data_IF_805374965162
#
_entry.id   IF_805374965162
#
_cell.length_a   1.000
_cell.length_b   1.000
_cell.length_c   1.000
_cell.angle_alpha   90.00
_cell.angle_beta   90.00
_cell.angle_gamma   90.00
#
_symmetry.space_group_name_H-M   'P 1'
#
loop_
_entity.id
_entity.type
_entity.pdbx_description
1 polymer ?
#
# COMPACT_ATOMS: atom_id res chain seq x y z
N UNK A 1 -14.93 18.17 18.84
CA UNK A 1 -15.00 17.63 17.39
C UNK A 1 -15.03 16.13 17.17
N UNK A 2 -15.97 15.96 16.67
CA UNK A 2 -15.67 13.79 16.31
C UNK A 2 -15.84 13.96 14.88
N UNK A 3 -14.18 13.04 14.40
CA UNK A 3 -13.93 12.76 13.12
C UNK A 3 -15.42 12.51 12.63
N UNK A 4 -15.96 13.00 11.62
CA UNK A 4 -17.05 11.76 10.42
C UNK A 4 -16.03 10.54 10.42
N UNK A 5 -17.30 9.33 10.83
CA UNK A 5 -16.71 7.99 10.37
C UNK A 5 -16.92 7.83 8.53
N UNK A 6 -15.74 7.72 8.19
CA UNK A 6 -15.60 6.79 6.58
C UNK A 6 -17.16 5.88 6.96
N UNK A 7 -17.82 5.76 5.75
CA UNK A 7 -18.79 4.73 5.41
C UNK A 7 -18.04 3.61 4.58
N UNK A 8 -17.33 3.68 3.96
CA UNK A 8 -16.15 2.72 3.05
C UNK A 8 -15.38 2.01 3.89
N UNK A 9 -15.34 0.92 3.38
CA UNK A 9 -13.42 0.08 3.41
C UNK A 9 -12.54 1.23 2.96
N UNK A 10 -11.54 1.26 3.84
CA UNK A 10 -10.02 1.89 3.53
C UNK A 10 -9.50 1.23 2.43
N UNK A 11 -8.58 1.79 1.28
CA UNK A 11 -7.11 0.96 0.47
C UNK A 11 -6.60 1.21 0.65
N UNK A 12 -6.18 2.01 1.93
CA UNK A 12 -5.04 2.04 2.55
C UNK A 12 -5.26 2.15 4.31
N UNK A 13 -4.36 1.80 5.62
CA UNK A 13 -4.39 1.61 6.49
C UNK A 13 -2.98 1.67 7.39
N UNK A 14 -2.45 2.70 8.48
CA UNK A 14 -1.50 2.68 8.61
C UNK A 14 -1.26 1.56 9.91
N UNK A 15 -0.32 0.92 10.14
CA UNK A 15 0.00 -0.08 11.44
C UNK A 15 0.20 1.01 12.26
N UNK A 16 -0.02 0.63 13.91
CA UNK A 16 0.28 1.73 14.75
C UNK A 16 -1.17 3.24 14.79
N UNK A 17 -1.50 2.88 13.85
CA UNK A 17 -3.24 4.01 14.25
C UNK A 17 -4.54 3.59 14.62
N UNK A 18 -5.67 4.03 15.41
CA UNK A 18 -6.49 3.86 15.40
C UNK A 18 -7.25 3.45 14.38
N UNK A 19 -7.98 2.64 13.73
CA UNK A 19 -8.94 2.54 12.59
C UNK A 19 -10.36 2.30 12.77
N UNK A 20 -11.35 3.33 11.75
CA UNK A 20 -12.58 3.13 12.10
C UNK A 20 -13.33 3.30 11.28
N UNK A 21 -14.70 2.67 10.92
CA UNK A 21 -15.34 2.76 9.70
C UNK A 21 -16.81 2.17 9.99
N UNK A 22 -17.89 2.37 9.12
CA UNK A 22 -18.96 1.79 9.30
C UNK A 22 -19.44 1.60 7.82
N UNK A 23 -20.05 0.37 7.95
CA UNK A 23 -20.36 -0.47 6.86
C UNK A 23 -21.92 -0.93 7.01
N UNK A 24 -22.57 -0.65 6.05
CA UNK A 24 -24.14 -0.88 5.78
C UNK A 24 -24.35 -1.66 4.98
N UNK A 25 -25.19 -3.04 5.51
CA UNK A 25 -25.42 -3.71 4.49
C UNK A 25 -27.03 -4.35 5.29
N UNK A 26 -27.58 -3.40 3.73
CA UNK A 26 -29.11 -3.64 3.95
C UNK A 26 -29.72 -5.17 3.73
N UNK A 27 -29.43 -5.84 3.55
CA UNK A 27 -29.56 -8.12 3.39
C UNK A 27 -28.71 -8.26 4.46
N UNK A 28 -28.14 -7.87 5.40
CA UNK A 28 -27.48 -8.48 6.62
C UNK A 28 -27.50 -7.27 7.74
N UNK A 29 -28.36 -6.70 8.32
CA UNK A 29 -28.29 -5.66 8.95
C UNK A 29 -28.10 -5.93 11.05
N UNK A 30 -27.24 -5.47 11.69
CA UNK A 30 -26.54 -5.63 12.60
C UNK A 30 -28.09 -6.12 13.37
N UNK A 31 -28.92 -5.67 13.46
CA UNK A 31 -30.27 -5.35 14.41
C UNK A 31 -30.74 -6.97 14.56
N UNK A 32 -30.63 -7.72 12.96
CA UNK A 32 -30.78 -8.96 12.96
C UNK A 32 -29.95 -10.12 13.01
N UNK A 33 -28.94 -9.57 14.03
CA UNK A 33 -28.34 -10.34 14.89
C UNK A 33 -26.71 -11.09 13.80
N UNK A 34 -27.21 -10.32 12.52
CA UNK A 34 -25.47 -10.47 11.53
C UNK A 34 -24.64 -9.92 12.23
N UNK A 35 -23.37 -10.69 12.29
CA UNK A 35 -21.83 -10.25 12.70
C UNK A 35 -21.27 -10.04 11.29
N UNK A 36 -20.67 -9.38 11.32
CA UNK A 36 -20.04 -8.65 9.97
C UNK A 36 -18.29 -8.83 10.32
N UNK A 37 -17.52 -9.79 9.57
CA UNK A 37 -15.96 -9.73 10.07
C UNK A 37 -15.08 -9.44 8.73
N UNK A 38 -14.05 -9.17 8.95
CA UNK A 38 -12.93 -8.84 7.91
C UNK A 38 -11.94 -9.72 8.24
N UNK A 39 -11.52 -10.58 7.50
CA UNK A 39 -9.58 -10.71 7.31
C UNK A 39 -8.83 -10.23 6.36
N UNK A 40 -7.60 -9.45 6.82
CA UNK A 40 -6.50 -9.10 5.88
C UNK A 40 -5.69 -10.37 6.39
N UNK A 41 -5.23 -10.77 4.49
CA UNK A 41 -4.70 -11.99 4.47
C UNK A 41 -3.61 -11.70 3.08
N UNK A 42 -2.62 -11.97 3.12
CA UNK A 42 -1.22 -12.24 2.73
C UNK A 42 -0.38 -13.68 2.71
N UNK A 43 0.71 -13.66 2.12
CA UNK A 43 1.63 -14.56 2.54
C UNK A 43 2.68 -14.43 3.69
N UNK A 44 2.90 -13.25 3.87
CA UNK A 44 3.04 -12.73 5.52
C UNK A 44 2.08 -13.48 6.74
N UNK A 45 1.07 -13.02 6.63
CA UNK A 45 0.14 -13.41 7.14
C UNK A 45 -1.31 -13.13 7.28
N UNK A 46 -2.05 -13.24 8.65
CA UNK A 46 -3.07 -12.61 8.44
C UNK A 46 -3.89 -11.56 9.80
N UNK A 47 -4.97 -11.09 9.49
CA UNK A 47 -5.21 -10.37 10.49
C UNK A 47 -6.77 -10.57 10.27
N UNK A 48 -7.86 -10.78 11.67
CA UNK A 48 -9.03 -10.58 11.74
C UNK A 48 -9.49 -9.74 12.64
N UNK A 49 -10.63 -8.96 12.28
CA UNK A 49 -11.15 -8.21 12.79
C UNK A 49 -12.65 -8.23 12.67
N UNK A 50 -13.43 -7.78 14.00
CA UNK A 50 -15.30 -8.45 14.17
C UNK A 50 -15.65 -6.97 14.37
N UNK A 51 -16.41 -6.55 13.41
CA UNK A 51 -17.17 -5.49 13.79
C UNK A 51 -18.11 -5.21 14.42
N UNK A 52 -18.46 -4.57 15.10
CA UNK A 52 -19.75 -4.32 16.39
C UNK A 52 -21.05 -4.24 15.78
N UNK A 53 -22.25 -3.87 16.68
CA UNK A 53 -23.62 -3.44 15.77
C UNK A 53 -23.16 -2.07 16.13
N UNK A 54 -23.56 -0.90 15.30
CA UNK A 54 -24.49 0.70 15.26
C UNK A 54 -25.63 0.62 14.93
N UNK A 55 -26.85 0.53 15.55
CA UNK A 55 -28.12 0.25 14.71
C UNK A 55 -28.20 -0.79 14.11
N UNK A 56 -28.47 -0.68 13.15
CA UNK A 56 -29.01 -1.43 11.48
C UNK A 56 -27.28 -1.40 11.22
N UNK A 57 -26.49 -0.94 11.44
CA UNK A 57 -24.66 -1.24 10.96
C UNK A 57 -23.52 -1.67 11.24
N UNK A 58 -22.73 -1.80 10.97
CA UNK A 58 -21.66 -2.60 11.20
C UNK A 58 -20.58 -1.65 11.84
N UNK A 59 -19.87 -1.29 12.61
CA UNK A 59 -19.18 -0.50 13.34
C UNK A 59 -18.12 -1.03 13.23
N UNK A 60 -16.73 -0.79 12.89
CA UNK A 60 -14.89 -1.86 12.69
C UNK A 60 -14.64 -0.67 13.58
N UNK A 61 -13.82 -0.98 14.26
CA UNK A 61 -13.05 -0.47 15.74
C UNK A 61 -11.81 -1.28 15.46
N UNK A 62 -10.37 -0.65 15.18
CA UNK A 62 -9.25 -1.43 15.59
C UNK A 62 -8.23 -0.64 16.05
N UNK A 63 -7.95 -0.95 17.11
CA UNK A 63 -7.16 -0.01 18.59
C UNK A 63 -6.12 0.28 17.67
N UNK A 64 -5.31 1.21 17.85
CA UNK A 64 -4.05 1.72 17.53
C UNK A 64 -2.90 0.38 18.25
N UNK A 65 -3.22 -0.39 19.72
CA UNK A 65 -2.00 -1.57 19.74
C UNK A 65 -2.11 -2.91 18.97
N UNK A 66 -3.91 -2.80 18.62
CA UNK A 66 -3.89 -3.97 17.72
C UNK A 66 -3.33 -3.62 16.06
N UNK A 67 -3.74 -2.85 15.39
CA UNK A 67 -3.06 -2.36 14.17
C UNK A 67 -1.50 -1.91 14.48
N UNK A 68 -1.04 -1.99 15.45
CA UNK A 68 0.45 -2.04 15.50
C UNK A 68 1.35 -2.95 15.29
N UNK A 69 0.34 -4.36 15.55
CA UNK A 69 1.03 -5.56 15.35
C UNK A 69 0.78 -5.93 13.79
N UNK A 70 0.16 -4.96 12.49
CA UNK A 70 0.18 -5.67 11.38
C UNK A 70 1.38 -4.78 10.87
N UNK A 71 1.90 -6.24 9.75
CA UNK A 71 2.74 -6.35 9.06
C UNK A 71 2.53 -5.12 8.30
N UNK A 72 3.64 -4.44 7.98
CA UNK A 72 3.30 -3.46 6.56
C UNK A 72 3.23 -4.42 5.25
N UNK A 73 2.84 -3.96 4.46
CA UNK A 73 2.30 -4.44 2.71
C UNK A 73 1.00 -4.73 2.32
N UNK A 74 0.92 -5.13 0.96
CA UNK A 74 -0.26 -5.57 0.13
C UNK A 74 -0.88 -6.95 0.38
N UNK A 75 -2.57 -6.96 1.23
CA UNK A 75 -2.90 -7.76 1.44
C UNK A 75 -4.56 -7.88 0.57
N UNK A 76 -5.22 -8.75 0.46
CA UNK A 76 -6.66 -8.79 0.20
C UNK A 76 -7.00 -8.93 1.34
N UNK A 77 -8.19 -7.91 1.87
CA UNK A 77 -9.35 -7.55 2.36
C UNK A 77 -10.57 -8.52 2.24
N UNK A 78 -10.41 -9.29 2.96
CA UNK A 78 -11.88 -10.39 3.11
C UNK A 78 -13.01 -10.38 3.69
N UNK A 79 -14.43 -9.83 3.23
CA UNK A 79 -15.70 -9.59 4.27
C UNK A 79 -16.42 -10.69 4.60
N UNK A 80 -17.15 -11.29 5.38
CA UNK A 80 -18.36 -12.31 5.49
C UNK A 80 -19.42 -11.65 6.69
N UNK A 81 -20.53 -11.95 6.35
CA UNK A 81 -21.02 -12.45 7.70
C UNK A 81 -21.84 -13.24 8.41
N UNK A 82 -21.57 -13.35 9.45
CA UNK A 82 -22.20 -14.59 9.94
C UNK A 82 -23.55 -14.49 11.04
N UNK A 83 -24.85 -15.38 11.13
CA UNK A 83 -25.64 -15.54 12.01
C UNK A 83 -26.11 -17.03 12.24
N UNK A 84 -25.65 -17.36 13.51
CA UNK A 84 -25.91 -18.84 14.06
C UNK A 84 -24.67 -19.66 13.36
N UNK A 85 -25.09 -20.67 12.45
CA UNK A 85 -24.70 -21.60 11.42
C UNK A 85 -24.66 -21.16 10.40
N UNK A 86 -24.81 -19.92 9.56
CA UNK A 86 -24.89 -19.43 8.79
C UNK A 86 -23.42 -19.04 8.61
N UNK A 87 -22.99 -18.14 7.21
CA UNK A 87 -22.36 -18.01 6.27
C UNK A 87 -22.29 -17.18 5.27
N UNK A 88 -22.27 -15.86 4.95
CA UNK A 88 -22.27 -15.73 3.43
C UNK A 88 -21.17 -14.22 3.24
N UNK A 89 -20.25 -14.89 1.92
CA UNK A 89 -19.16 -13.75 2.09
C UNK A 89 -20.17 -12.61 1.18
N UNK A 90 -19.40 -11.07 1.81
CA UNK A 90 -19.87 -9.85 1.26
C UNK A 90 -19.06 -9.23 0.28
N UNK A 91 -17.74 -9.87 0.81
CA UNK A 91 -16.58 -8.90 -0.48
C UNK A 91 -15.64 -9.68 -0.74
N UNK A 92 -14.81 -8.82 -1.24
CA UNK A 92 -13.03 -9.01 -1.07
C UNK A 92 -12.65 -7.27 -1.68
N UNK A 93 -11.40 -6.76 -1.53
CA UNK A 93 -10.71 -6.10 -2.13
C UNK A 93 -8.98 -5.54 -1.65
N UNK A 94 -8.55 -5.23 -2.81
CA UNK A 94 -7.13 -4.98 -2.23
C UNK A 94 -6.95 -3.74 -1.11
N UNK A 95 -6.00 -4.31 0.00
CA UNK A 95 -5.57 -3.14 0.54
C UNK A 95 -4.13 -2.93 1.27
N UNK A 96 -3.58 -1.92 1.28
CA UNK A 96 -2.61 -1.74 1.73
C UNK A 96 -2.29 -1.29 3.41
N UNK A 97 -1.50 -2.24 4.01
CA UNK A 97 -0.54 -1.48 5.07
C UNK A 97 0.56 -0.62 5.03
N UNK A 98 0.29 0.24 5.67
CA UNK A 98 1.77 1.46 5.66
C UNK A 98 2.53 0.85 6.89
N UNK A 99 3.73 1.38 6.92
CA UNK A 99 4.76 0.76 8.44
C UNK A 99 4.06 1.68 9.44
N UNK A 100 3.99 1.61 10.78
CA UNK A 100 4.01 2.75 11.31
C UNK A 100 5.46 3.45 11.60
N UNK A 101 5.31 5.09 11.04
CA UNK A 101 6.81 5.45 10.83
C UNK A 101 7.23 6.33 12.56
N UNK A 102 6.53 6.16 13.44
CA UNK A 102 6.80 6.83 14.73
C UNK A 102 7.76 5.93 15.42
N UNK A 103 7.03 4.11 15.04
CA UNK A 103 7.93 3.22 15.64
C UNK A 103 8.72 2.86 14.99
N UNK A 104 9.32 3.76 14.13
CA UNK A 104 10.99 3.03 13.30
C UNK A 104 11.71 3.63 13.64
N UNK A 105 13.16 2.72 13.68
CA UNK A 105 14.45 3.32 14.17
C UNK A 105 14.70 4.88 13.31
N UNK A 106 15.87 5.41 13.65
CA UNK A 106 16.55 6.39 12.85
C UNK A 106 17.12 5.73 11.81
N UNK A 107 16.85 6.27 10.51
CA UNK A 107 17.46 6.01 9.72
C UNK A 107 16.72 5.16 8.67
N UNK A 108 15.46 4.86 9.30
CA UNK A 108 14.71 4.28 8.02
C UNK A 108 14.25 4.32 7.15
N UNK A 109 14.46 3.89 5.79
CA UNK A 109 14.75 4.30 4.36
C UNK A 109 13.01 4.29 3.95
N UNK A 110 12.28 5.04 3.69
CA UNK A 110 10.85 5.15 3.50
C UNK A 110 10.66 4.96 1.46
N UNK A 111 12.15 5.28 1.12
CA UNK A 111 11.64 5.40 -0.54
C UNK A 111 11.41 3.77 -0.76
N UNK A 112 10.48 3.76 -2.14
CA UNK A 112 9.97 2.31 -2.98
C UNK A 112 11.53 1.97 -3.14
N UNK A 113 11.25 0.63 -3.23
CA UNK A 113 12.55 -0.12 -4.32
C UNK A 113 12.59 0.45 -5.68
N UNK A 114 11.73 0.71 -6.16
CA UNK A 114 11.78 1.56 -7.67
C UNK A 114 13.20 2.78 -7.02
N UNK A 115 12.62 3.44 -6.59
CA UNK A 115 13.37 4.99 -5.81
C UNK A 115 14.73 4.01 -5.56
N UNK A 116 14.78 3.44 -4.72
CA UNK A 116 16.31 2.77 -4.78
C UNK A 116 16.85 2.30 -5.61
N UNK A 117 16.22 1.51 -6.77
CA UNK A 117 17.48 0.82 -7.79
C UNK A 117 17.82 2.40 -8.43
N UNK A 118 16.70 3.38 -8.88
CA UNK A 118 17.12 4.77 -9.40
C UNK A 118 18.53 5.28 -8.82
N UNK A 119 17.91 5.34 -7.40
CA UNK A 119 19.29 6.50 -7.08
C UNK A 119 20.67 5.24 -6.99
N UNK A 120 20.63 3.69 -7.09
CA UNK A 120 21.64 2.94 -7.18
C UNK A 120 22.30 3.17 -8.72
N UNK A 121 21.40 2.85 -9.89
CA UNK A 121 21.45 3.15 -11.12
C UNK A 121 22.39 5.01 -11.14
N UNK A 122 21.44 6.08 -10.87
CA UNK A 122 22.64 7.30 -11.20
C UNK A 122 23.67 7.03 -10.70
N UNK A 123 24.19 6.50 -9.00
CA UNK A 123 25.00 6.42 -8.59
C UNK A 123 26.21 5.78 -9.24
N UNK A 124 25.63 4.66 -9.75
CA UNK A 124 26.56 4.02 -11.03
C UNK A 124 27.04 4.53 -12.28
N UNK A 125 25.84 5.33 -12.05
CA UNK A 125 26.16 6.26 -13.61
C UNK A 125 27.37 7.79 -13.48
N UNK A 126 27.47 7.59 -12.19
CA UNK A 126 28.05 8.92 -11.55
C UNK A 126 29.61 8.57 -11.52
N UNK A 127 29.99 6.95 -10.49
CA UNK A 127 31.14 6.92 -10.65
C UNK A 127 31.93 6.20 -11.56
N UNK A 128 31.58 5.80 -12.95
CA UNK A 128 32.20 5.30 -13.90
C UNK A 128 32.34 6.53 -14.82
N UNK A 129 32.94 7.34 -14.49
CA UNK A 129 33.54 8.72 -14.96
C UNK A 129 33.74 8.21 -16.75
N UNK A 130 34.28 9.04 -17.83
CA UNK A 130 34.38 8.54 -19.11
C UNK A 130 34.82 7.04 -19.66
N UNK A 131 35.59 6.13 -18.86
CA UNK A 131 36.62 5.46 -19.24
C UNK A 131 35.89 3.93 -18.77
N UNK A 132 35.34 3.86 -17.89
CA UNK A 132 35.16 2.31 -17.58
C UNK A 132 33.64 2.22 -17.68
N UNK A 133 32.98 1.57 -18.53
CA UNK A 133 31.74 1.00 -19.16
C UNK A 133 31.46 -0.25 -18.44
N UNK A 134 31.52 -0.89 -16.96
CA UNK A 134 31.41 -2.32 -16.48
C UNK A 134 29.99 -2.75 -16.90
N UNK A 135 30.71 -3.75 -17.25
CA UNK A 135 29.17 -4.57 -17.97
C UNK A 135 28.67 -5.19 -16.92
N UNK A 136 28.83 -5.25 -15.47
CA UNK A 136 28.20 -6.28 -14.62
C UNK A 136 28.25 -5.48 -13.85
N UNK A 137 26.75 -4.75 -12.99
CA UNK A 137 26.65 -4.21 -11.59
C UNK A 137 25.99 -5.19 -10.53
N UNK A 138 26.16 -5.32 -9.29
CA UNK A 138 25.44 -5.95 -8.35
C UNK A 138 24.38 -4.70 -7.37
N UNK A 139 23.40 -4.80 -7.37
CA UNK A 139 22.19 -3.75 -7.03
C UNK A 139 21.34 -5.10 -6.06
N UNK A 140 21.75 -4.38 -5.16
CA UNK A 140 21.01 -5.09 -3.38
C UNK A 140 20.81 -6.74 -3.55
N UNK A 141 22.13 -7.02 -4.03
CA UNK A 141 22.35 -8.50 -4.01
C UNK A 141 22.39 -9.32 -5.34
N UNK A 142 21.72 -8.76 -6.31
CA UNK A 142 21.46 -9.19 -7.64
C UNK A 142 22.74 -8.63 -8.75
N UNK A 143 22.99 -10.05 -8.93
CA UNK A 143 24.18 -9.52 -10.19
C UNK A 143 23.52 -8.95 -11.15
N UNK A 144 23.60 -8.00 -12.16
CA UNK A 144 22.92 -7.89 -13.33
C UNK A 144 24.32 -7.21 -14.16
N UNK A 145 24.11 -7.99 -15.60
CA UNK A 145 24.77 -7.85 -16.50
C UNK A 145 24.42 -7.34 -17.42
N UNK A 146 24.81 -6.17 -18.06
CA UNK A 146 24.01 -5.86 -19.31
C UNK A 146 25.54 -5.64 -20.34
N UNK A 147 24.72 -6.12 -21.78
CA UNK A 147 25.33 -6.48 -22.60
C UNK A 147 25.82 -5.05 -23.81
N UNK A 148 25.35 -3.83 -23.22
CA UNK A 148 25.47 -2.49 -23.86
C UNK A 148 24.93 -1.38 -22.81
N UNK A 149 25.29 -0.20 -23.14
CA UNK A 149 25.51 0.90 -22.31
C UNK A 149 23.83 1.57 -22.63
N UNK A 150 23.95 0.92 -23.76
CA UNK A 150 21.71 1.23 -24.39
C UNK A 150 20.93 0.25 -23.66
N UNK A 151 21.06 -0.61 -23.52
CA UNK A 151 20.92 -1.60 -22.18
C UNK A 151 20.54 -0.88 -20.92
N UNK A 152 21.28 -0.53 -19.86
CA UNK A 152 21.52 -0.11 -19.05
C UNK A 152 20.68 1.18 -18.90
N UNK A 153 20.88 1.92 -19.65
CA UNK A 153 20.01 3.48 -20.47
C UNK A 153 18.43 3.34 -20.54
N UNK A 154 18.61 2.18 -21.09
CA UNK A 154 17.06 1.53 -21.54
C UNK A 154 16.34 1.23 -20.25
N UNK A 155 16.99 0.16 -19.11
CA UNK A 155 16.48 -0.35 -18.31
C UNK A 155 16.36 0.99 -17.22
N UNK A 156 17.19 2.08 -16.80
CA UNK A 156 17.11 3.02 -16.12
C UNK A 156 15.98 3.64 -16.49
N UNK A 157 15.82 3.96 -17.56
CA UNK A 157 14.47 4.65 -18.11
C UNK A 157 13.15 3.95 -17.29
N UNK A 158 13.47 2.79 -17.82
CA UNK A 158 11.81 2.23 -17.50
C UNK A 158 11.83 2.19 -16.03
N UNK A 159 12.43 1.85 -15.04
CA UNK A 159 12.56 1.85 -13.53
C UNK A 159 12.36 3.60 -13.58
N UNK A 160 12.77 4.65 -13.63
CA UNK A 160 12.48 5.94 -13.47
C UNK A 160 10.89 6.18 -14.02
N UNK A 161 10.58 5.79 -15.48
CA UNK A 161 9.19 5.82 -15.60
C UNK A 161 8.24 4.71 -14.36
N UNK A 162 8.37 3.72 -13.60
CA UNK A 162 7.90 3.64 -12.46
C UNK A 162 7.69 4.24 -11.38
N UNK A 163 9.02 5.07 -10.64
CA UNK A 163 8.46 5.56 -9.95
C UNK A 163 7.94 7.16 -10.52
N UNK A 164 8.14 7.53 -11.45
CA UNK A 164 6.85 8.77 -11.23
C UNK A 164 5.59 8.41 -12.00
N UNK A 165 5.61 6.45 -11.72
CA UNK A 165 3.59 6.40 -11.75
C UNK A 165 3.59 6.48 -10.45
N UNK A 166 4.35 5.53 -9.72
CA UNK A 166 4.10 5.61 -8.20
C UNK A 166 4.23 7.46 -7.77
N UNK A 167 5.04 8.13 -7.94
CA UNK A 167 4.06 9.49 -7.42
C UNK A 167 3.31 9.97 -7.87
N UNK A 168 2.90 9.96 -9.33
CA UNK A 168 1.57 10.28 -9.79
C UNK A 168 -0.14 9.49 -9.01
N UNK A 169 0.72 8.20 -8.69
CA UNK A 169 -0.01 7.71 -7.84
C UNK A 169 -0.82 7.96 -6.30
N UNK A 170 0.55 8.25 -5.86
CA UNK A 170 0.36 9.02 -4.22
C UNK A 170 -0.31 10.38 -4.41
N UNK A 171 -0.02 11.02 -5.72
CA UNK A 171 -0.27 12.62 -5.95
C UNK A 171 -1.87 12.42 -5.94
N UNK A 172 -2.43 11.84 -6.90
CA UNK A 172 -3.61 11.32 -6.60
C UNK A 172 -4.94 10.71 -5.44
N UNK A 173 -3.74 10.04 -5.19
CA UNK A 173 -4.63 9.76 -3.38
C UNK A 173 -4.72 11.12 -2.49
N UNK A 174 -3.79 11.76 -2.70
CA UNK A 174 -3.44 13.31 -1.89
C UNK A 174 -4.76 14.20 -2.55
N UNK A 175 -5.40 13.73 -3.46
CA UNK A 175 -6.26 14.87 -4.45
C UNK A 175 -5.13 15.56 -5.16
N UNK A 176 -4.21 15.38 -5.22
CA UNK A 176 -3.33 16.55 -5.79
C UNK A 176 -3.67 16.20 -7.67
N UNK A 177 -3.89 16.81 -8.29
CA UNK A 177 -3.62 16.56 -10.23
C UNK A 177 -2.59 15.41 -10.54
N UNK A 178 -2.35 15.54 -12.02
CA UNK A 178 -1.39 15.15 -12.07
C UNK A 178 -0.38 16.07 -13.32
N UNK A 179 0.93 16.00 -12.29
CA UNK A 179 1.24 16.68 -13.28
C UNK A 179 1.57 16.76 -15.07
N UNK A 180 0.53 17.13 -15.54
CA UNK A 180 0.50 17.42 -17.04
C UNK A 180 2.01 18.54 -17.51
N UNK A 181 2.92 18.21 -17.86
CA UNK A 181 3.73 19.19 -18.71
C UNK A 181 2.74 19.56 -20.38
N UNK A 182 2.27 20.48 -20.34
CA UNK A 182 1.97 20.79 -21.76
C UNK A 182 3.27 21.56 -22.46
N UNK A 183 3.98 20.86 -23.38
CA UNK A 183 4.66 21.62 -24.25
C UNK A 183 4.17 21.87 -25.21
N UNK A 184 3.96 24.01 -25.23
CA UNK A 184 3.13 24.31 -26.17
C UNK A 184 4.29 24.56 -27.33
N UNK A 185 4.77 24.32 -28.56
CA UNK A 185 5.53 24.39 -29.84
C UNK A 185 4.83 25.72 -29.93
N UNK A 186 5.49 27.00 -29.47
CA UNK A 186 5.41 28.12 -30.52
C UNK A 186 5.90 28.10 -32.09
#
# INVERSE_FOLDING_TARGET
MTADIATAEPTQIRAGDSITWLKTLNDYPATDSWVLHYRLINTAGKFDITATADGADHLVEVSATTSATYTAGKYTLVSWVTQGALRYSTGSMLIEVLPDLAAQASGYDIRSNAQKTLDLLDAAMQSQGANAWVQEYEIDGRRMKFRSVGEFVAFRSKVKQEVVREQNAERLRNGLGLRNKINIRM
#
